data_IF_346517717138
#
_entry.id   IF_346517717138
#
_cell.length_a   1.000
_cell.length_b   1.000
_cell.length_c   1.000
_cell.angle_alpha   90.00
_cell.angle_beta   90.00
_cell.angle_gamma   90.00
#
_symmetry.space_group_name_H-M   'P 1'
#
loop_
_entity.id
_entity.type
_entity.pdbx_description
1 polymer ?
#
# COMPACT_ATOMS: atom_id res chain seq x y z
N UNK A 1 11.56 13.06 20.30
CA UNK A 1 10.06 13.65 20.17
C UNK A 1 9.58 14.32 21.44
N UNK A 2 8.94 15.49 21.32
CA UNK A 2 8.17 15.88 22.29
C UNK A 2 7.42 15.06 23.53
N UNK A 3 7.48 15.74 24.45
CA UNK A 3 6.10 15.19 25.57
C UNK A 3 4.96 15.23 24.91
N UNK A 4 4.59 15.98 24.48
CA UNK A 4 3.02 16.36 23.27
C UNK A 4 2.78 15.27 22.56
N UNK A 5 3.58 14.85 22.01
CA UNK A 5 3.68 13.64 20.68
C UNK A 5 3.12 12.54 21.55
N UNK A 6 4.25 11.87 22.64
CA UNK A 6 4.16 10.78 23.65
C UNK A 6 2.78 10.57 23.98
N UNK A 7 2.28 11.79 24.84
CA UNK A 7 0.75 11.93 25.47
C UNK A 7 -0.40 11.56 24.60
N UNK A 8 -0.14 10.91 23.13
CA UNK A 8 -1.53 10.56 22.31
C UNK A 8 -1.05 9.29 22.01
N UNK A 9 0.43 8.49 22.40
CA UNK A 9 0.46 7.31 22.39
C UNK A 9 -0.21 6.52 22.96
N UNK A 10 -1.13 5.11 22.42
CA UNK A 10 -1.62 4.20 23.11
C UNK A 10 -0.50 3.00 23.69
N UNK A 11 0.09 3.00 22.99
CA UNK A 11 1.26 2.09 23.06
C UNK A 11 2.42 2.79 22.59
N UNK A 12 3.74 2.69 22.67
CA UNK A 12 4.56 2.75 22.02
C UNK A 12 5.18 1.76 21.43
N UNK A 13 4.88 1.61 20.07
CA UNK A 13 5.04 0.62 19.19
C UNK A 13 6.72 0.44 19.00
N UNK A 14 7.40 -0.29 19.02
CA UNK A 14 8.63 -0.52 18.56
C UNK A 14 9.91 0.68 18.11
N UNK A 15 10.40 0.64 19.40
CA UNK A 15 11.38 1.29 19.31
C UNK A 15 11.16 3.56 18.87
N UNK A 16 11.87 4.21 19.67
CA UNK A 16 13.03 4.49 20.53
C UNK A 16 12.83 5.26 21.96
N UNK A 17 13.10 4.50 22.56
CA UNK A 17 13.61 5.00 23.73
C UNK A 17 14.18 6.43 23.90
N UNK A 18 15.19 6.66 23.10
CA UNK A 18 15.91 8.21 23.41
C UNK A 18 15.17 9.29 22.79
N UNK A 19 14.64 10.43 23.76
CA UNK A 19 14.05 11.85 23.16
C UNK A 19 14.93 12.58 23.00
N UNK A 20 16.51 11.92 22.77
CA UNK A 20 17.77 12.36 22.25
C UNK A 20 17.89 12.78 20.73
N UNK A 21 17.10 12.31 19.77
CA UNK A 21 17.13 11.95 18.39
C UNK A 21 16.73 13.42 17.72
N UNK A 22 18.09 13.65 17.13
CA UNK A 22 17.61 15.50 16.38
C UNK A 22 16.66 15.29 15.57
N UNK A 23 16.49 14.55 14.67
CA UNK A 23 15.18 14.59 13.57
C UNK A 23 14.89 13.35 13.78
N UNK A 24 13.25 13.36 13.40
CA UNK A 24 12.31 11.74 13.71
C UNK A 24 11.84 11.99 11.83
N UNK A 25 10.96 10.97 12.06
CA UNK A 25 9.93 10.37 11.23
C UNK A 25 8.89 9.67 11.85
N UNK A 26 7.80 9.72 11.88
CA UNK A 26 6.40 8.71 12.91
C UNK A 26 5.45 8.46 11.89
N UNK A 27 5.48 7.43 11.70
CA UNK A 27 4.15 7.05 10.62
C UNK A 27 3.15 6.82 12.30
N UNK A 28 1.79 7.80 11.73
CA UNK A 28 0.34 7.29 12.20
C UNK A 28 -0.14 6.04 11.90
N UNK A 29 -0.46 5.19 13.00
CA UNK A 29 -1.00 3.86 12.60
C UNK A 29 -2.71 3.76 14.05
N UNK A 30 -3.27 3.48 13.38
CA UNK A 30 -4.32 2.98 14.56
C UNK A 30 -4.09 1.44 15.50
N UNK A 31 -3.42 0.36 15.16
CA UNK A 31 -3.03 -0.59 15.54
C UNK A 31 -1.80 -1.25 15.85
N UNK A 32 -1.32 -1.35 16.61
CA UNK A 32 0.17 -2.06 16.88
C UNK A 32 0.21 -3.10 16.15
N UNK A 33 0.90 -2.86 14.53
CA UNK A 33 1.32 -4.28 14.04
C UNK A 33 2.68 -4.20 13.88
N UNK A 34 3.67 -5.41 13.77
CA UNK A 34 5.62 -5.18 13.33
C UNK A 34 5.22 -4.10 12.30
N UNK A 35 5.81 -3.11 11.79
CA UNK A 35 6.13 -2.44 10.86
C UNK A 35 7.18 -2.99 10.24
N UNK A 36 7.00 -3.27 9.20
CA UNK A 36 8.27 -4.02 8.02
C UNK A 36 9.18 -2.09 7.71
N UNK A 37 7.84 -1.32 7.55
CA UNK A 37 8.82 0.15 7.24
C UNK A 37 9.68 0.88 8.31
N UNK A 38 9.39 0.91 9.76
CA UNK A 38 10.67 1.12 10.59
C UNK A 38 11.33 0.42 10.11
N UNK A 39 11.70 -0.61 9.97
CA UNK A 39 12.93 -1.18 9.91
C UNK A 39 14.01 -0.89 8.08
N UNK A 40 13.45 -0.31 7.11
CA UNK A 40 13.23 -0.14 6.51
C UNK A 40 14.07 0.99 6.58
N UNK A 41 13.11 2.42 7.22
CA UNK A 41 13.46 3.46 7.14
C UNK A 41 14.83 3.33 8.14
N UNK A 42 15.20 2.74 8.99
CA UNK A 42 16.31 2.95 10.13
C UNK A 42 17.45 2.23 9.76
N UNK A 43 17.14 0.98 8.96
CA UNK A 43 18.34 0.55 7.96
C UNK A 43 18.96 1.81 6.78
N UNK A 44 18.01 2.14 6.04
CA UNK A 44 18.38 3.38 5.36
C UNK A 44 18.88 4.57 6.22
N UNK A 45 19.01 4.87 7.32
CA UNK A 45 19.29 6.52 7.68
C UNK A 45 20.40 5.97 8.35
N UNK A 46 20.59 4.45 8.83
CA UNK A 46 22.36 4.08 8.83
C UNK A 46 22.84 3.85 8.34
N UNK A 47 22.60 3.31 6.76
CA UNK A 47 23.25 3.23 5.82
C UNK A 47 23.63 4.62 4.71
N UNK A 48 22.94 5.55 4.64
CA UNK A 48 23.07 6.94 4.33
C UNK A 48 23.90 7.64 4.92
N UNK A 49 24.01 7.62 6.20
CA UNK A 49 24.91 8.65 7.59
C UNK A 49 23.81 9.63 7.12
N UNK A 50 22.06 9.37 7.58
CA UNK A 50 21.51 10.40 7.80
C UNK A 50 21.15 10.52 9.29
N UNK A 51 21.18 11.75 10.05
CA UNK A 51 20.94 11.63 11.45
C UNK A 51 19.64 11.82 11.89
N UNK A 52 19.00 10.91 11.76
CA UNK A 52 17.30 10.43 12.04
C UNK A 52 16.99 9.17 12.13
N UNK A 53 15.88 9.02 12.45
CA UNK A 53 15.33 7.84 13.13
C UNK A 53 13.63 7.57 12.96
N UNK A 54 13.46 6.42 12.66
CA UNK A 54 11.84 6.40 12.38
C UNK A 54 11.29 5.63 13.45
N UNK A 55 10.47 6.04 14.30
CA UNK A 55 9.66 5.78 15.31
C UNK A 55 8.01 5.50 14.73
N UNK A 56 7.36 5.06 15.75
CA UNK A 56 5.88 5.01 15.20
C UNK A 56 4.86 5.03 16.57
N UNK A 57 3.55 6.18 16.11
CA UNK A 57 2.67 6.25 17.04
C UNK A 57 1.72 5.43 16.50
N UNK A 58 1.29 4.81 17.46
CA UNK A 58 -0.50 4.16 17.58
C UNK A 58 -1.03 5.16 18.26
N UNK A 59 -1.93 5.91 17.64
CA UNK A 59 -2.52 6.49 18.25
C UNK A 59 -4.30 6.52 17.75
N UNK A 60 -5.52 7.71 18.02
CA UNK A 60 -6.53 6.91 17.26
C UNK A 60 -6.82 8.38 16.53
N UNK A 61 -7.26 7.92 15.10
CA UNK A 61 -7.04 8.52 13.73
C UNK A 61 -8.27 9.55 13.97
N UNK A 62 -9.28 9.43 14.87
CA UNK A 62 -10.12 10.35 15.57
C UNK A 62 -9.46 11.53 16.51
N UNK A 63 -8.24 11.43 16.50
CA UNK A 63 -7.32 12.84 16.90
C UNK A 63 -6.38 13.19 16.11
N UNK A 64 -6.61 13.07 15.00
CA UNK A 64 -5.55 13.74 13.94
C UNK A 64 -5.31 15.18 13.89
N UNK A 65 -6.43 15.79 14.04
CA UNK A 65 -6.02 17.66 14.39
C UNK A 65 -5.23 18.02 15.23
N UNK A 66 -5.36 17.19 16.07
CA UNK A 66 -4.71 17.32 17.80
C UNK A 66 -2.70 16.93 17.55
N UNK A 67 -3.03 15.50 16.68
CA UNK A 67 -1.96 15.16 16.55
C UNK A 67 -0.99 15.82 15.91
N UNK A 68 -1.53 16.37 14.07
CA UNK A 68 -0.91 17.23 13.38
C UNK A 68 -0.33 18.64 13.74
N UNK A 69 -1.63 18.59 14.89
CA UNK A 69 -1.30 20.41 15.28
C UNK A 69 0.09 20.44 16.39
N UNK A 70 0.40 19.06 17.13
CA UNK A 70 1.51 19.09 17.77
C UNK A 70 2.59 19.12 16.73
N UNK A 71 2.48 17.67 16.03
CA UNK A 71 3.63 18.02 14.96
C UNK A 71 3.88 18.65 13.99
N UNK A 72 3.21 19.64 13.90
CA UNK A 72 3.46 21.08 12.82
C UNK A 72 4.22 21.48 13.71
N UNK A 73 4.11 21.78 15.02
CA UNK A 73 5.37 22.64 15.84
C UNK A 73 6.96 21.96 16.11
N UNK A 74 6.33 20.49 16.06
CA UNK A 74 8.15 20.08 16.59
C UNK A 74 8.61 20.07 14.99
N UNK A 75 9.87 21.13 14.98
CA UNK A 75 10.73 21.02 14.79
C UNK A 75 12.00 20.13 14.43
N UNK A 76 11.90 18.77 15.22
CA UNK A 76 12.42 17.34 14.84
C UNK A 76 12.03 16.37 14.38
N UNK A 77 10.34 17.07 14.26
CA UNK A 77 9.52 16.01 12.80
C UNK A 77 9.84 16.34 11.22
N UNK A 78 9.98 15.37 10.79
CA UNK A 78 10.43 15.89 9.52
C UNK A 78 9.13 15.24 8.80
N UNK A 79 8.43 14.56 8.81
CA UNK A 79 7.53 13.61 8.42
C UNK A 79 7.16 11.68 8.78
N UNK A 80 6.24 11.19 7.95
CA UNK A 80 5.77 9.95 8.61
C UNK A 80 4.46 9.63 8.02
N UNK A 81 4.78 8.34 7.73
CA UNK A 81 3.31 7.30 7.07
C UNK A 81 2.20 8.25 7.58
N UNK A 82 0.78 7.31 7.01
CA UNK A 82 -0.50 7.43 7.05
C UNK A 82 -1.08 6.93 6.88
N UNK A 83 -0.92 5.73 8.27
CA UNK A 83 -1.46 4.23 8.05
C UNK A 83 -2.52 3.87 8.27
N UNK A 84 -3.40 2.62 8.11
CA UNK A 84 -4.52 2.51 8.12
C UNK A 84 -5.53 3.30 9.34
N UNK A 85 -6.47 3.62 8.70
CA UNK A 85 -7.39 4.63 10.20
C UNK A 85 -6.51 6.25 9.76
N UNK A 86 -5.90 6.25 9.51
CA UNK A 86 -5.45 7.58 9.23
C UNK A 86 -5.35 8.63 8.03
N UNK A 87 -5.28 7.47 7.00
CA UNK A 87 -4.90 7.89 5.31
C UNK A 87 -6.19 8.76 4.97
N UNK A 88 -7.10 9.14 5.33
CA UNK A 88 -8.22 9.72 4.99
C UNK A 88 -8.30 11.25 6.42
N UNK A 89 -8.28 10.52 7.21
CA UNK A 89 -8.41 11.66 8.71
C UNK A 89 -7.64 12.47 8.95
N UNK A 90 -6.38 12.71 8.07
CA UNK A 90 -5.42 13.74 8.12
C UNK A 90 -5.74 14.64 7.35
N UNK A 91 -6.33 14.53 6.08
CA UNK A 91 -6.97 14.98 4.85
C UNK A 91 -7.14 16.87 5.72
N UNK A 92 -7.96 16.91 5.98
CA UNK A 92 -8.67 18.26 6.44
C UNK A 92 -7.47 18.88 7.65
N UNK A 93 -6.35 18.14 8.07
CA UNK A 93 -5.52 19.27 8.39
C UNK A 93 -4.77 19.52 8.12
N UNK A 94 -4.21 18.87 6.69
CA UNK A 94 -2.99 19.72 5.80
C UNK A 94 -3.01 20.65 5.02
N UNK A 95 -1.91 21.39 4.71
CA UNK A 95 -2.03 22.83 4.54
C UNK A 95 -1.92 22.57 2.40
N UNK A 96 -1.09 21.14 2.15
CA UNK A 96 -1.34 21.24 0.74
C UNK A 96 -1.18 19.81 0.34
N UNK A 97 -1.56 18.89 -0.33
CA UNK A 97 -1.72 17.53 -1.17
C UNK A 97 -0.70 17.77 -2.73
N UNK A 98 -0.19 16.14 -2.51
CA UNK A 98 0.57 16.21 -4.15
C UNK A 98 -0.77 15.96 -4.98
N UNK A 99 -0.43 16.05 -6.24
CA UNK A 99 -1.36 15.48 -7.21
C UNK A 99 -1.74 14.36 -7.04
N UNK A 100 -0.90 13.07 -6.50
CA UNK A 100 -1.54 11.34 -6.06
C UNK A 100 -2.58 11.89 -5.31
N UNK A 101 -2.34 12.42 -4.02
CA UNK A 101 -2.86 12.20 -2.88
C UNK A 101 -4.68 13.27 -3.14
N UNK A 102 -4.27 14.04 -4.04
CA UNK A 102 -5.88 14.89 -4.12
C UNK A 102 -6.43 13.75 -5.47
N UNK A 103 -5.59 13.41 -6.04
CA UNK A 103 -5.99 12.31 -7.47
C UNK A 103 -7.01 11.35 -6.55
N UNK A 104 -6.23 10.60 -5.90
CA UNK A 104 -6.40 9.20 -5.23
C UNK A 104 -7.83 9.31 -3.41
N UNK A 105 -7.76 10.90 -3.52
CA UNK A 105 -8.15 11.33 -2.19
C UNK A 105 -7.80 10.58 -0.82
N UNK A 106 -6.64 10.31 -0.76
CA UNK A 106 -6.23 9.29 0.40
C UNK A 106 -4.74 9.90 0.79
N UNK A 107 -4.03 10.05 1.66
CA UNK A 107 -2.43 10.19 1.70
C UNK A 107 -1.81 8.95 3.19
N UNK A 108 -1.16 8.81 2.75
CA UNK A 108 -0.33 7.73 2.93
C UNK A 108 1.55 8.05 4.03
N UNK A 109 1.81 9.34 3.06
CA UNK A 109 2.76 10.22 3.72
C UNK A 109 2.71 11.16 3.69
N UNK A 110 3.50 12.01 4.65
CA UNK A 110 3.49 13.30 5.45
C UNK A 110 4.84 14.03 5.52
N UNK A 111 4.68 15.16 4.92
CA UNK A 111 6.00 15.62 4.99
C UNK A 111 5.61 17.24 5.90
N UNK A 112 6.92 17.31 6.62
CA UNK A 112 6.78 18.83 7.33
C UNK A 112 7.53 19.69 6.69
N UNK A 113 7.43 20.98 5.95
CA UNK A 113 8.14 21.53 5.37
C UNK A 113 9.23 22.75 6.80
N UNK A 114 9.95 23.06 5.84
CA UNK A 114 10.91 24.92 6.54
C UNK A 114 10.27 25.37 7.19
N UNK A 115 9.07 25.59 6.43
CA UNK A 115 7.97 26.91 7.00
C UNK A 115 7.15 26.09 8.11
N UNK A 116 7.08 25.06 8.21
CA UNK A 116 6.14 24.45 9.35
C UNK A 116 4.90 23.79 9.05
N UNK A 117 4.63 23.86 7.44
CA UNK A 117 3.58 23.41 7.07
C UNK A 117 3.55 21.98 6.80
N UNK A 118 2.43 21.42 6.94
CA UNK A 118 2.29 19.73 6.24
C UNK A 118 1.57 19.76 4.95
N UNK A 119 2.72 18.81 4.34
CA UNK A 119 1.67 18.49 2.55
C UNK A 119 1.77 16.92 2.87
N UNK A 120 0.48 16.76 2.44
CA UNK A 120 0.23 14.88 2.05
C UNK A 120 0.65 14.96 0.88
N UNK A 121 1.08 13.39 0.93
CA UNK A 121 1.21 12.68 -0.26
C UNK A 121 0.94 10.79 -0.54
N UNK A 122 0.37 10.73 -1.69
CA UNK A 122 0.27 9.25 -1.76
C UNK A 122 1.19 8.45 -2.59
N UNK A 123 2.01 7.72 -2.47
CA UNK A 123 2.95 6.59 -2.84
C UNK A 123 2.91 5.03 -3.24
N UNK A 124 1.64 5.14 -2.27
CA UNK A 124 1.07 3.46 -2.41
C UNK A 124 0.71 3.14 -3.96
N UNK A 125 0.13 4.42 -5.17
CA UNK A 125 -0.37 3.50 -6.35
C UNK A 125 1.50 3.63 -6.66
N UNK A 126 2.11 4.97 -7.15
CA UNK A 126 2.96 4.47 -7.82
C UNK A 126 4.19 3.33 -7.35
N UNK A 127 4.37 3.05 -6.04
CA UNK A 127 4.91 1.86 -5.46
C UNK A 127 4.29 0.63 -5.88
N UNK A 128 2.94 0.35 -5.71
CA UNK A 128 2.65 -0.87 -6.47
C UNK A 128 2.83 -1.06 -7.76
N UNK A 129 2.58 0.29 -8.74
CA UNK A 129 2.82 -0.10 -10.23
C UNK A 129 4.31 -0.66 -10.46
N UNK A 130 5.13 -0.02 -9.85
CA UNK A 130 6.42 -0.12 -10.08
C UNK A 130 6.62 -1.80 -9.69
N UNK A 131 6.40 -2.29 -9.12
CA UNK A 131 6.23 -3.78 -8.02
C UNK A 131 5.75 -4.79 -9.39
N UNK A 132 4.18 -4.04 -10.24
CA UNK A 132 3.71 -5.54 -11.40
C UNK A 132 4.63 -4.42 -12.53
N UNK A 133 4.79 -3.42 -12.87
CA UNK A 133 6.12 -3.55 -13.92
C UNK A 133 7.17 -4.41 -13.79
N UNK A 134 7.67 -4.39 -12.65
CA UNK A 134 9.10 -5.25 -12.86
C UNK A 134 9.01 -6.61 -13.21
N UNK A 135 7.35 -7.38 -12.92
CA UNK A 135 7.35 -8.83 -12.58
C UNK A 135 6.88 -8.48 -14.52
N UNK A 136 5.96 -7.67 -15.48
CA UNK A 136 6.08 -7.54 -16.50
C UNK A 136 7.58 -7.96 -17.32
N UNK A 137 8.17 -6.45 -16.86
CA UNK A 137 9.77 -6.53 -17.18
C UNK A 137 10.39 -7.56 -17.46
N UNK A 138 10.51 -8.82 -16.33
CA UNK A 138 11.27 -9.49 -16.26
C UNK A 138 10.78 -10.84 -17.22
N UNK A 139 9.78 -10.63 -17.74
CA UNK A 139 9.01 -10.94 -19.52
C UNK A 139 9.42 -10.49 -20.56
N UNK A 140 9.85 -9.47 -20.52
CA UNK A 140 10.36 -8.72 -21.51
C UNK A 140 8.79 -7.93 -21.99
N UNK A 141 8.02 -7.18 -20.74
CA UNK A 141 6.57 -6.87 -21.43
C UNK A 141 7.12 -5.19 -20.09
N UNK A 142 5.79 -4.72 -20.70
CA UNK A 142 5.48 -3.54 -20.07
C UNK A 142 3.89 -3.43 -19.27
N UNK A 143 3.61 -2.62 -18.86
CA UNK A 143 1.86 -2.66 -18.75
C UNK A 143 1.24 -1.49 -19.56
N UNK A 144 1.41 -1.16 -20.98
CA UNK A 144 0.78 -0.87 -22.02
C UNK A 144 0.22 -1.39 -22.77
N UNK A 145 -1.52 -1.32 -22.56
CA UNK A 145 -2.54 -2.02 -23.40
C UNK A 145 -2.72 -3.41 -21.96
N UNK A 146 -2.20 -3.80 -21.38
CA UNK A 146 -2.59 -4.91 -20.33
C UNK A 146 -3.64 -4.74 -19.69
N UNK A 147 -4.43 -5.67 -19.75
CA UNK A 147 -5.98 -5.83 -18.93
C UNK A 147 -5.85 -6.01 -17.69
N UNK A 148 -6.08 -5.32 -16.86
CA UNK A 148 -5.89 -5.92 -15.42
C UNK A 148 -6.93 -5.59 -14.96
N UNK A 149 -7.95 -6.74 -13.71
CA UNK A 149 -8.94 -6.69 -13.31
C UNK A 149 -8.65 -6.68 -11.70
N UNK A 150 -8.81 -5.42 -11.28
CA UNK A 150 -9.05 -5.31 -10.18
C UNK A 150 -10.16 -5.76 -9.08
N UNK A 151 -9.81 -6.28 -7.99
CA UNK A 151 -10.47 -6.27 -6.75
C UNK A 151 -10.38 -5.48 -5.65
N UNK A 152 -11.68 -4.94 -5.63
CA UNK A 152 -11.62 -3.39 -4.87
C UNK A 152 -11.82 -1.77 -4.99
N UNK A 153 -12.44 -1.36 -4.62
CA UNK A 153 -12.54 0.00 -5.03
C UNK A 153 -12.36 1.30 -3.67
N UNK A 154 -11.56 0.95 -2.60
CA UNK A 154 -10.88 1.57 -1.46
C UNK A 154 -9.90 2.92 -1.54
N UNK A 155 -9.57 3.27 -0.79
CA UNK A 155 -8.29 4.60 -0.78
C UNK A 155 -7.28 4.09 -1.59
N UNK A 156 -6.98 2.91 -0.89
CA UNK A 156 -5.60 1.81 -1.82
C UNK A 156 -5.75 1.73 -3.17
N UNK A 157 -6.90 1.05 -3.88
CA UNK A 157 -7.09 0.90 -4.93
C UNK A 157 -7.84 1.93 -5.82
N UNK A 158 -7.71 3.30 -5.43
CA UNK A 158 -7.73 4.07 -6.09
C UNK A 158 -6.45 4.53 -6.56
N UNK A 159 -5.67 4.63 -5.53
CA UNK A 159 -4.12 5.19 -5.77
C UNK A 159 -3.48 4.51 -6.73
N UNK A 160 -3.87 2.85 -6.55
CA UNK A 160 -3.09 1.98 -7.48
C UNK A 160 -4.33 2.22 -9.18
N UNK A 161 -5.11 2.49 -9.11
CA UNK A 161 -5.63 2.45 -10.33
C UNK A 161 -5.37 3.42 -11.20
N UNK A 162 -5.38 4.60 -10.48
CA UNK A 162 -4.31 6.08 -11.27
C UNK A 162 -3.26 5.17 -11.98
N UNK A 163 -2.57 4.93 -10.90
CA UNK A 163 -1.19 4.61 -11.34
C UNK A 163 -0.76 3.66 -12.42
N UNK A 164 -2.07 2.65 -12.48
CA UNK A 164 -2.04 1.64 -13.27
C UNK A 164 -2.39 2.18 -14.90
N UNK A 165 -3.42 3.17 -14.65
CA UNK A 165 -4.01 3.78 -15.67
C UNK A 165 -2.74 4.74 -16.42
N UNK A 166 -2.41 5.39 -15.79
CA UNK A 166 -1.34 6.22 -16.14
C UNK A 166 -0.10 5.60 -16.84
N UNK A 167 0.46 4.25 -16.89
CA UNK A 167 1.11 3.81 -17.41
C UNK A 167 0.48 3.05 -18.26
N UNK A 168 -0.94 3.04 -19.03
CA UNK A 168 -1.58 2.90 -20.26
C UNK A 168 -2.23 1.42 -19.93
N UNK A 169 -2.18 0.90 -18.68
CA UNK A 169 -3.57 -0.34 -18.51
C UNK A 169 -4.65 -0.01 -18.51
N UNK A 170 -5.10 -0.64 -19.07
CA UNK A 170 -6.96 -0.80 -19.16
C UNK A 170 -7.43 -1.71 -18.04
N UNK A 171 -8.19 -1.35 -17.63
CA UNK A 171 -8.73 -1.55 -15.87
C UNK A 171 -10.24 -2.22 -16.06
N UNK A 172 -10.27 -3.19 -15.49
CA UNK A 172 -11.73 -3.58 -14.90
C UNK A 172 -11.99 -3.43 -12.94
N UNK A 173 -12.63 -2.57 -12.77
CA UNK A 173 -12.49 -2.53 -11.23
C UNK A 173 -13.65 -3.14 -11.05
N UNK A 174 -13.61 -4.22 -10.31
CA UNK A 174 -14.81 -5.06 -9.20
C UNK A 174 -14.72 -5.21 -8.02
N UNK A 175 -16.06 -4.64 -7.62
CA UNK A 175 -16.43 -4.34 -6.00
C UNK A 175 -17.48 -5.19 -5.87
N UNK A 176 -17.51 -5.44 -4.46
CA UNK A 176 -19.09 -6.11 -3.84
C UNK A 176 -20.04 -4.88 -3.96
N UNK A 177 -19.50 -3.65 -3.92
CA UNK A 177 -20.58 -2.14 -3.60
C UNK A 177 -20.26 -1.54 -4.99
N UNK A 178 -21.04 -2.22 -6.27
CA UNK A 178 -20.76 -1.79 -7.74
C UNK A 178 -20.95 -0.44 -8.12
N UNK A 179 -21.81 0.56 -7.31
CA UNK A 179 -21.64 1.77 -7.59
C UNK A 179 -19.98 2.29 -7.05
N UNK A 180 -19.29 1.87 -5.88
CA UNK A 180 -17.45 2.49 -5.65
C UNK A 180 -16.98 1.75 -7.05
N UNK A 181 -16.82 1.18 -7.25
CA UNK A 181 -16.14 0.35 -8.55
C UNK A 181 -16.94 1.38 -9.77
N UNK A 182 -18.12 1.78 -9.99
CA UNK A 182 -18.61 2.66 -11.12
C UNK A 182 -17.67 4.27 -10.72
N UNK A 183 -17.62 5.09 -9.82
CA UNK A 183 -17.44 6.02 -9.23
C UNK A 183 -15.65 6.18 -9.64
N UNK A 184 -15.10 5.29 -8.87
CA UNK A 184 -13.76 4.96 -9.60
C UNK A 184 -13.27 4.85 -11.03
N UNK A 185 -13.95 3.85 -11.75
CA UNK A 185 -13.73 4.16 -13.46
C UNK A 185 -14.33 5.57 -13.81
N UNK A 186 -15.09 5.98 -13.26
CA UNK A 186 -15.61 7.20 -13.97
C UNK A 186 -14.34 8.47 -13.32
N UNK A 187 -14.06 8.60 -12.69
CA UNK A 187 -12.80 9.00 -12.05
C UNK A 187 -11.20 8.91 -13.06
N UNK A 188 -11.33 7.91 -13.03
CA UNK A 188 -10.12 7.49 -14.06
C UNK A 188 -9.98 7.75 -15.55
N UNK A 189 -11.14 7.46 -16.17
CA UNK A 189 -11.89 7.79 -17.15
C UNK A 189 -11.30 9.28 -17.26
N UNK A 190 -12.19 10.39 -16.69
CA UNK A 190 -12.13 11.83 -16.54
C UNK A 190 -10.33 12.37 -16.77
N UNK A 191 -9.36 11.48 -15.86
CA UNK A 191 -8.42 12.35 -15.76
C UNK A 191 -7.48 11.52 -17.32
N UNK A 192 -7.59 10.52 -17.76
CA UNK A 192 -7.06 10.21 -18.76
C UNK A 192 -7.51 10.25 -20.24
N UNK A 193 -8.85 10.91 -19.78
CA UNK A 193 -9.44 11.38 -20.95
C UNK A 193 -10.03 10.59 -22.08
N UNK A 194 -10.71 9.17 -21.74
CA UNK A 194 -10.76 7.82 -22.39
C UNK A 194 -11.39 6.86 -21.79
N UNK A 195 -11.36 5.94 -22.00
CA UNK A 195 -12.05 4.42 -21.47
C UNK A 195 -10.77 3.81 -20.90
N UNK A 196 -10.47 4.38 -20.36
CA UNK A 196 -8.55 3.40 -19.22
C UNK A 196 -9.87 2.65 -18.25
N UNK A 197 -10.67 2.66 -17.64
CA UNK A 197 -11.73 1.78 -16.83
C UNK A 197 -12.55 1.70 -17.25
N UNK A 198 -12.95 0.36 -17.00
CA UNK A 198 -14.45 -0.06 -17.05
C UNK A 198 -14.88 -0.72 -14.92
N UNK A 199 -15.87 -0.98 -14.77
CA UNK A 199 -16.35 -1.57 -13.70
C UNK A 199 -17.25 -2.88 -13.75
N UNK A 200 -17.49 -3.89 -12.68
CA UNK A 200 -18.16 -4.92 -12.65
C UNK A 200 -18.71 -5.01 -10.94
N UNK A 201 -19.95 -5.96 -11.24
CA UNK A 201 -20.24 -6.35 -9.84
C UNK A 201 -19.32 -7.49 -9.65
N UNK A 202 -19.45 -8.30 -8.12
CA UNK A 202 -18.49 -9.65 -7.94
C UNK A 202 -19.06 -10.67 -8.70
N UNK A 203 -20.00 -10.93 -9.09
CA UNK A 203 -21.25 -11.67 -9.63
C UNK A 203 -20.67 -11.83 -11.28
N UNK A 204 -20.22 -10.63 -12.31
CA UNK A 204 -20.14 -10.79 -13.27
C UNK A 204 -18.48 -10.59 -13.77
N UNK A 205 -17.77 -11.24 -12.60
CA UNK A 205 -16.16 -10.76 -12.57
C UNK A 205 -15.52 -12.10 -13.77
N UNK A 206 -16.03 -13.18 -13.83
CA UNK A 206 -16.54 -14.77 -14.40
C UNK A 206 -15.90 -13.85 -16.28
N UNK A 207 -16.79 -12.75 -16.44
CA UNK A 207 -17.08 -12.29 -18.03
C UNK A 207 -15.40 -12.00 -18.44
N UNK A 208 -14.66 -11.15 -17.31
CA UNK A 208 -13.68 -10.56 -17.64
C UNK A 208 -12.18 -11.42 -17.26
N UNK A 209 -12.49 -12.66 -16.82
CA UNK A 209 -10.87 -13.23 -16.54
C UNK A 209 -9.93 -13.76 -17.55
N UNK A 210 -11.01 -14.22 -18.61
CA UNK A 210 -10.60 -14.66 -19.46
C UNK A 210 -9.02 -13.92 -20.40
N UNK A 211 -9.78 -12.81 -20.48
CA UNK A 211 -8.92 -11.90 -21.52
C UNK A 211 -7.46 -11.05 -20.09
N UNK A 212 -7.42 -11.94 -18.86
CA UNK A 212 -7.30 -10.54 -17.65
C UNK A 212 -5.21 -11.24 -18.17
N UNK A 213 -4.63 -9.78 -18.14
CA UNK A 213 -2.82 -10.32 -17.86
C UNK A 213 -2.41 -10.19 -16.67
N UNK A 214 -3.45 -9.49 -15.76
CA UNK A 214 -3.06 -9.27 -14.21
C UNK A 214 -4.91 -9.51 -13.03
N UNK A 215 -4.76 -10.28 -12.28
CA UNK A 215 -5.95 -9.89 -11.17
C UNK A 215 -5.11 -9.48 -9.73
N UNK A 216 -5.40 -8.28 -9.98
CA UNK A 216 -4.92 -7.98 -8.53
C UNK A 216 -5.83 -7.57 -7.25
N UNK A 217 -5.92 -7.60 -5.95
CA UNK A 217 -6.67 -7.59 -4.84
C UNK A 217 -5.89 -6.61 -4.41
N UNK A 218 -6.65 -5.25 -4.51
CA UNK A 218 -6.61 -4.36 -3.70
C UNK A 218 -8.10 -4.24 -2.67
N UNK A 219 -8.68 -5.40 -2.16
CA UNK A 219 -9.77 -5.35 -1.15
C UNK A 219 -9.38 -5.75 0.05
N UNK A 220 -9.55 -6.22 0.94
CA UNK A 220 -9.58 -7.00 2.38
C UNK A 220 -9.74 -8.13 2.80
N UNK A 221 -10.33 -8.85 1.94
CA UNK A 221 -10.04 -10.12 1.37
C UNK A 221 -8.92 -11.02 1.63
N UNK A 222 -9.02 -11.88 2.36
CA UNK A 222 -7.41 -12.42 2.78
C UNK A 222 -6.31 -11.34 3.63
N UNK A 223 -7.16 -10.35 4.08
CA UNK A 223 -6.60 -9.68 6.02
C UNK A 223 -7.06 -10.08 7.19
N UNK A 224 -5.86 -10.39 7.94
CA UNK A 224 -6.28 -11.04 9.53
C UNK A 224 -8.24 -10.57 9.64
N UNK A 225 -8.46 -11.27 10.73
CA UNK A 225 -9.56 -11.01 10.97
C UNK A 225 -10.90 -11.96 10.33
N UNK A 226 -11.95 -11.28 9.98
CA UNK A 226 -13.32 -12.12 9.17
C UNK A 226 -13.55 -12.59 8.25
N UNK A 227 -12.16 -12.33 7.56
CA UNK A 227 -12.21 -12.11 6.30
C UNK A 227 -10.63 -12.89 5.77
N UNK A 228 -9.98 -13.19 6.79
CA UNK A 228 -8.21 -13.67 6.36
C UNK A 228 -8.52 -14.97 5.82
N UNK A 229 -9.53 -16.20 6.08
CA UNK A 229 -9.39 -17.29 4.97
C UNK A 229 -10.75 -17.11 4.18
N UNK A 230 -10.66 -16.02 3.60
CA UNK A 230 -11.71 -15.95 2.33
C UNK A 230 -10.02 -15.72 0.94
N UNK A 231 -10.70 -16.07 -0.16
CA UNK A 231 -9.91 -15.66 -1.33
C UNK A 231 -10.59 -14.44 -2.40
N UNK A 232 -9.73 -13.65 -2.49
CA UNK A 232 -9.82 -12.33 -2.93
C UNK A 232 -10.94 -12.57 -4.09
N UNK A 233 -10.36 -13.70 -5.27
CA UNK A 233 -11.46 -13.98 -6.53
C UNK A 233 -13.05 -13.85 -6.69
N UNK A 234 -13.42 -14.52 -4.95
CA UNK A 234 -14.79 -14.99 -5.05
C UNK A 234 -15.30 -13.87 -3.98
N UNK A 235 -16.91 -13.86 -4.11
CA UNK A 235 -17.97 -13.01 -3.35
C UNK A 235 -17.31 -13.86 -1.82
N UNK A 236 -17.38 -12.91 -0.72
CA UNK A 236 -17.11 -13.59 0.77
C UNK A 236 -18.36 -13.11 1.13
N UNK A 237 -19.13 -14.11 1.91
CA UNK A 237 -20.25 -14.26 2.73
C UNK A 237 -20.16 -13.98 4.50
N UNK A 238 -20.19 -13.33 4.86
CA UNK A 238 -20.05 -13.16 6.50
C UNK A 238 -21.32 -13.31 7.84
N UNK A 239 -21.08 -14.30 8.41
CA UNK A 239 -19.97 -14.30 9.58
C UNK A 239 -19.06 -15.39 8.72
N UNK A 240 -18.05 -15.68 9.09
CA UNK A 240 -17.01 -16.89 8.31
C UNK A 240 -17.39 -17.76 8.87
N UNK A 241 -18.38 -18.23 8.39
CA UNK A 241 -18.23 -20.32 8.66
C UNK A 241 -17.65 -21.33 8.05
N UNK A 242 -17.33 -22.23 8.52
CA UNK A 242 -16.59 -23.15 7.59
C UNK A 242 -17.15 -23.23 6.20
N UNK A 243 -18.72 -23.08 6.10
CA UNK A 243 -19.46 -23.75 4.89
C UNK A 243 -19.41 -22.28 4.08
N UNK A 244 -19.35 -21.28 4.90
CA UNK A 244 -19.19 -19.64 3.86
C UNK A 244 -17.73 -19.92 3.02
N UNK A 245 -16.73 -20.39 3.96
CA UNK A 245 -15.24 -20.20 3.35
C UNK A 245 -15.40 -21.18 2.28
N UNK A 246 -15.67 -22.61 2.56
CA UNK A 246 -15.51 -23.75 1.46
C UNK A 246 -16.03 -23.05 0.34
N UNK A 247 -17.39 -22.81 0.42
CA UNK A 247 -17.98 -21.93 -1.09
C UNK A 247 -17.41 -20.64 -1.52
N UNK A 248 -16.68 -19.94 -1.05
CA UNK A 248 -15.78 -18.82 -1.38
C UNK A 248 -14.56 -19.73 -2.20
N UNK A 249 -14.00 -20.29 -1.01
CA UNK A 249 -12.82 -21.18 -2.03
C UNK A 249 -13.16 -22.13 -3.68
N UNK A 250 -13.99 -22.98 -3.10
CA UNK A 250 -14.41 -23.63 -4.50
C UNK A 250 -14.84 -22.75 -5.65
N UNK A 251 -15.76 -21.40 -5.49
CA UNK A 251 -16.35 -21.10 -6.54
C UNK A 251 -14.61 -20.15 -6.88
N UNK A 252 -13.80 -19.54 -6.21
CA UNK A 252 -12.42 -19.26 -6.52
C UNK A 252 -11.62 -19.88 -7.15
N UNK A 253 -11.65 -21.15 -6.76
CA UNK A 253 -10.76 -22.20 -7.99
C UNK A 253 -11.47 -22.24 -8.95
N UNK A 254 -13.26 -22.62 -9.59
CA UNK A 254 -14.01 -22.23 -10.35
C UNK A 254 -13.29 -20.76 -11.29
N UNK A 255 -13.29 -19.88 -10.58
CA UNK A 255 -13.02 -18.73 -11.49
C UNK A 255 -11.64 -18.72 -11.92
N UNK A 256 -10.80 -19.38 -11.26
CA UNK A 256 -8.91 -19.07 -11.22
C UNK A 256 -9.35 -20.15 -12.56
N UNK A 257 -9.94 -20.89 -12.81
CA UNK A 257 -10.10 -21.60 -14.16
C UNK A 257 -9.92 -21.24 -15.46
N UNK A 258 -10.48 -20.33 -14.85
CA UNK A 258 -10.74 -19.14 -16.70
C UNK A 258 -9.85 -18.32 -16.68
N UNK A 259 -8.66 -18.23 -16.15
CA UNK A 259 -7.56 -17.41 -16.16
C UNK A 259 -6.59 -17.96 -17.23
N UNK A 260 -5.82 -16.44 -17.92
CA UNK A 260 -5.13 -17.56 -18.86
C UNK A 260 -3.47 -18.02 -17.92
N UNK A 261 -2.91 -18.48 -18.51
CA UNK A 261 -1.83 -19.15 -17.79
C UNK A 261 -0.65 -18.37 -17.46
N UNK A 262 -0.60 -17.26 -18.44
CA UNK A 262 0.21 -16.09 -18.45
C UNK A 262 -0.14 -15.10 -17.26
N UNK A 263 -1.06 -15.17 -17.12
CA UNK A 263 -1.93 -14.04 -15.93
C UNK A 263 -0.93 -13.96 -14.50
N UNK A 264 -0.55 -12.25 -14.21
CA UNK A 264 -0.22 -12.18 -13.27
C UNK A 264 -1.43 -12.51 -11.69
N UNK A 265 -1.22 -12.69 -10.80
CA UNK A 265 -1.80 -13.25 -9.61
C UNK A 265 -0.93 -11.79 -8.86
N UNK A 266 -1.63 -11.10 -7.93
CA UNK A 266 -1.15 -9.72 -7.21
C UNK A 266 -2.35 -9.81 -5.70
N UNK A 267 -1.46 -9.65 -4.66
CA UNK A 267 -2.24 -9.14 -3.45
C UNK A 267 -1.61 -7.68 -2.91
N UNK A 268 -2.24 -6.85 -2.67
CA UNK A 268 -1.79 -5.98 -1.62
C UNK A 268 -1.68 -6.20 0.30
N UNK A 269 -2.44 -7.23 -0.02
CA UNK A 269 -2.42 -7.77 1.68
C UNK A 269 -1.18 -8.50 2.31
N UNK A 270 -1.07 -7.53 3.07
CA UNK A 270 0.56 -8.16 4.06
C UNK A 270 -0.05 -9.10 5.63
N UNK A 271 0.19 -10.26 5.92
CA UNK A 271 -0.01 -11.10 6.21
C UNK A 271 1.15 -11.98 6.75
N UNK A 272 0.92 -12.69 7.70
CA UNK A 272 2.44 -13.38 8.44
C UNK A 272 2.01 -14.69 7.58
N UNK A 273 0.99 -14.96 6.71
CA UNK A 273 1.06 -16.09 6.10
C UNK A 273 0.30 -15.86 4.20
N UNK A 274 0.67 -16.64 3.04
CA UNK A 274 0.09 -16.31 1.97
C UNK A 274 -1.67 -16.44 1.72
N UNK A 275 -1.76 -14.93 1.55
CA UNK A 275 -3.68 -15.30 1.79
C UNK A 275 -3.67 -16.16 0.73
N UNK A 276 -5.04 -16.83 0.80
CA UNK A 276 -6.08 -17.87 -0.15
C UNK A 276 -5.90 -17.74 -1.69
N UNK A 277 -5.65 -16.52 -1.85
CA UNK A 277 -5.71 -16.38 -3.41
C UNK A 277 -4.31 -16.31 -3.89
N UNK A 278 -3.41 -16.06 -3.27
CA UNK A 278 -1.86 -16.27 -3.62
C UNK A 278 -1.96 -17.88 -3.86
N UNK A 279 -2.37 -18.40 -2.61
CA UNK A 279 -2.03 -20.06 -2.32
C UNK A 279 -2.22 -20.30 -3.12
N UNK A 280 -3.73 -20.40 -3.77
CA UNK A 280 -4.18 -20.93 -4.84
C UNK A 280 -3.66 -20.74 -6.28
N UNK A 281 -3.39 -19.47 -6.59
CA UNK A 281 -2.81 -19.25 -7.71
C UNK A 281 -1.19 -19.92 -7.80
N UNK A 282 -0.40 -19.98 -6.93
CA UNK A 282 0.52 -20.59 -6.65
C UNK A 282 0.68 -22.11 -7.25
N UNK A 283 -0.49 -22.98 -6.38
CA UNK A 283 -1.00 -23.90 -6.67
C UNK A 283 -0.93 -24.54 -8.05
N UNK A 284 -1.56 -23.76 -8.83
CA UNK A 284 -2.05 -23.76 -10.13
C UNK A 284 -0.83 -23.30 -11.37
N UNK A 285 0.62 -22.65 -10.33
CA UNK A 285 1.86 -22.21 -11.64
C UNK A 285 1.29 -20.77 -12.06
N UNK A 286 0.58 -20.35 -11.80
CA UNK A 286 0.16 -18.65 -12.04
C UNK A 286 1.43 -18.04 -11.11
N UNK A 287 2.21 -17.11 -12.55
CA UNK A 287 3.14 -16.01 -11.60
C UNK A 287 2.19 -15.31 -10.46
N UNK A 288 2.53 -15.03 -9.33
CA UNK A 288 2.25 -14.28 -8.06
C UNK A 288 2.88 -13.12 -7.37
N UNK A 289 2.18 -12.31 -6.84
CA UNK A 289 3.23 -11.16 -6.44
C UNK A 289 2.22 -10.67 -5.07
N UNK A 290 2.88 -11.03 -3.68
CA UNK A 290 2.44 -10.54 -2.66
C UNK A 290 2.70 -8.61 -2.56
N UNK A 291 2.70 -8.50 -1.58
CA UNK A 291 2.22 -7.10 -0.72
C UNK A 291 3.48 -6.08 -0.54
N UNK A 292 4.57 -7.34 -0.26
CA UNK A 292 5.71 -6.73 -0.33
C UNK A 292 6.46 -5.99 -0.97
N UNK A 293 7.01 -6.23 -2.34
CA UNK A 293 7.33 -5.35 -2.85
C UNK A 293 6.73 -4.19 -2.87
N UNK A 294 5.49 -3.98 -2.69
CA UNK A 294 4.69 -2.54 -2.90
C UNK A 294 5.44 -1.88 -1.72
N UNK A 295 5.26 -2.43 -0.69
CA UNK A 295 5.64 -1.81 0.52
C UNK A 295 7.01 -1.35 0.63
N UNK A 296 7.89 -2.12 0.06
CA UNK A 296 9.31 -1.51 -0.51
C UNK A 296 9.45 -0.02 -1.29
N UNK A 297 8.50 -0.26 -2.31
CA UNK A 297 8.48 0.61 -3.20
C UNK A 297 8.10 1.81 -3.29
N UNK A 298 6.74 2.07 -2.57
CA UNK A 298 6.00 3.20 -1.63
C UNK A 298 6.83 3.84 -0.78
N UNK A 299 7.97 2.96 0.14
CA UNK A 299 8.70 3.33 1.00
C UNK A 299 10.08 4.33 0.05
N UNK A 300 10.67 3.69 -0.44
CA UNK A 300 11.37 4.52 -1.44
C UNK A 300 10.96 5.59 -1.94
N UNK A 301 9.90 5.52 -2.63
CA UNK A 301 9.02 7.10 -2.91
C UNK A 301 9.22 7.77 -1.68
N UNK A 302 8.44 7.74 -0.72
CA UNK A 302 7.98 8.50 0.38
C UNK A 302 9.79 9.08 1.15
N UNK A 303 10.49 7.97 1.47
CA UNK A 303 11.96 8.85 1.36
C UNK A 303 13.03 9.63 0.84
N UNK A 304 12.08 9.23 -0.67
CA UNK A 304 12.81 9.86 -1.84
C UNK A 304 12.49 11.41 -1.95
N UNK A 305 10.73 11.48 -1.69
CA UNK A 305 10.78 12.98 -1.59
C UNK A 305 10.77 13.69 -0.18
N UNK A 306 11.27 12.72 1.05
CA UNK A 306 12.13 13.69 2.18
C UNK A 306 13.44 13.97 1.66
N UNK A 307 14.37 12.94 1.09
CA UNK A 307 15.86 12.93 1.39
C UNK A 307 16.48 13.02 0.38
N UNK A 308 15.77 12.90 -0.76
CA UNK A 308 16.54 12.96 -2.30
C UNK A 308 17.38 14.19 -2.70
N UNK A 309 17.22 14.92 -2.58
CA UNK A 309 18.07 16.13 -2.73
C UNK A 309 19.13 15.61 -1.58
N UNK A 310 19.09 15.53 -0.61
CA UNK A 310 20.39 15.44 0.44
C UNK A 310 20.98 13.76 -0.42
N UNK A 311 20.83 12.98 -0.93
CA UNK A 311 21.08 11.81 -1.21
C UNK A 311 21.93 11.69 -2.76
N UNK A 312 21.55 12.60 -3.46
CA UNK A 312 21.59 12.87 -4.44
C UNK A 312 22.81 14.12 -4.56
N UNK A 313 23.24 14.73 -3.34
CA UNK A 313 24.37 15.20 -3.46
C UNK A 313 25.26 14.70 -2.68
N UNK A 314 24.96 13.78 -2.22
CA UNK A 314 25.98 12.30 -1.84
C UNK A 314 26.29 11.41 -2.59
N UNK A 315 26.09 11.36 -4.25
CA UNK A 315 25.99 10.43 -5.15
C UNK A 315 24.93 9.53 -5.49
N UNK A 316 24.28 9.19 -3.95
CA UNK A 316 23.16 7.92 -3.71
C UNK A 316 21.86 8.05 -4.97
N UNK A 317 21.91 6.87 -5.46
CA UNK A 317 20.50 6.88 -6.77
C UNK A 317 19.59 6.17 -5.94
N UNK A 318 18.06 6.42 -6.40
CA UNK A 318 16.66 6.18 -5.76
C UNK A 318 17.00 4.17 -5.72
N UNK A 319 17.67 3.63 -6.83
CA UNK A 319 18.08 2.42 -7.14
C UNK A 319 18.83 2.00 -5.84
N UNK A 320 19.81 2.49 -5.04
CA UNK A 320 20.66 2.20 -4.20
C UNK A 320 19.71 2.72 -2.91
N UNK A 321 18.89 3.28 -2.89
CA UNK A 321 17.95 3.46 -1.37
C UNK A 321 16.81 1.89 -1.38
N UNK A 322 16.33 1.69 -2.85
CA UNK A 322 15.58 0.10 -2.97
C UNK A 322 15.99 -1.02 -2.74
N UNK A 323 17.47 -0.88 -2.84
CA UNK A 323 18.26 -2.10 -2.95
C UNK A 323 18.54 -2.23 -1.32
N UNK A 324 18.89 -1.29 -0.26
CA UNK A 324 18.90 -0.82 1.15
C UNK A 324 17.63 -1.22 1.68
N UNK A 325 16.39 -0.62 1.33
CA UNK A 325 15.05 -0.88 1.45
C UNK A 325 14.83 -2.43 1.34
N UNK A 326 14.89 -2.86 0.35
CA UNK A 326 14.73 -4.58 -0.23
C UNK A 326 15.05 -5.37 0.84
N UNK A 327 16.43 -5.42 1.10
CA UNK A 327 17.48 -6.20 1.91
C UNK A 327 16.51 -6.23 3.56
N UNK A 328 16.30 -4.85 4.20
CA UNK A 328 15.72 -4.41 5.00
C UNK A 328 14.57 -5.27 5.20
N UNK A 329 13.06 -5.42 4.60
CA UNK A 329 12.48 -5.64 4.24
C UNK A 329 12.56 -7.46 4.43
N UNK A 330 13.19 -7.85 3.20
CA UNK A 330 13.49 -9.55 3.93
C UNK A 330 14.18 -9.96 4.91
N UNK A 331 15.04 -8.81 5.49
CA UNK A 331 15.39 -9.61 6.80
C UNK A 331 14.16 -9.34 7.51
N UNK A 332 13.39 -8.55 7.47
CA UNK A 332 12.18 -7.96 8.91
C UNK A 332 11.63 -9.46 8.59
N UNK A 333 10.92 -9.89 7.37
CA UNK A 333 10.14 -11.05 6.99
C UNK A 333 10.87 -12.49 7.55
N UNK A 334 11.94 -12.64 7.36
CA UNK A 334 12.52 -14.27 8.12
C UNK A 334 12.43 -13.96 9.38
N UNK A 335 12.70 -12.80 10.32
CA UNK A 335 13.09 -13.22 11.29
C UNK A 335 11.00 -12.69 12.39
N UNK A 336 9.96 -12.84 11.23
CA UNK A 336 8.59 -13.20 11.57
C UNK A 336 8.54 -14.56 11.28
N UNK A 337 9.33 -15.25 10.12
CA UNK A 337 9.06 -16.66 10.20
C UNK A 337 9.63 -17.15 11.36
N UNK A 338 10.99 -17.05 11.84
CA UNK A 338 11.38 -18.07 12.95
C UNK A 338 10.84 -17.60 14.40
N UNK A 339 9.73 -17.08 14.18
CA UNK A 339 8.70 -16.18 15.27
C UNK A 339 7.31 -17.14 15.29
N UNK A 340 7.18 -17.42 14.34
CA UNK A 340 5.87 -18.76 14.29
C UNK A 340 5.99 -19.80 14.20
#
# INVERSE_FOLDING_TARGET
MSAGVLSFARKPAGNPQSLEVQKYTLPLIEHDYPAMTATMWNESYMAFGIEAQNCMLVGSSRRSGEILKVLRRDTKYLGGGAGVGFKDAVIEYLDELDEAAETAGSVNFLVRTAQGKLRGYNTDGAGYARSLEEVFRQRQQDLQGKRIVMLGAGGTASSVAFALAGRGAGLVIVNRTPRRAEDLAGRVNRRFHGQAASFAAEEEISRHLTAADAVVNVSTKGSSGSLEAYSALAPAELPATPGNIEANLAEAERLMALLPKHAVLSDVVLGDSETPFLRAGRARGFITMDGVPMVVNQGVEAFWILHGRQLEGKGISKERVAEVMSRAAAAARARRGDAA
#
